data_IF_239022966855
#
_entry.id   IF_239022966855
#
_cell.length_a   1.000
_cell.length_b   1.000
_cell.length_c   1.000
_cell.angle_alpha   90.00
_cell.angle_beta   90.00
_cell.angle_gamma   90.00
#
_symmetry.space_group_name_H-M   'P 1'
#
loop_
_entity.id
_entity.type
_entity.pdbx_description
1 polymer ?
#
# COMPACT_ATOMS: atom_id res chain seq x y z
N UNK A 1 2.56 21.24 -7.94
CA UNK A 1 4.38 20.91 -7.31
C UNK A 1 4.52 19.93 -7.40
N UNK A 2 5.43 19.14 -7.49
CA UNK A 2 6.28 18.36 -7.45
C UNK A 2 6.75 17.96 -6.08
N UNK A 3 6.19 17.06 -5.53
CA UNK A 3 6.59 16.32 -3.58
C UNK A 3 7.62 15.69 -4.15
N UNK A 4 8.76 15.36 -2.92
CA UNK A 4 10.16 14.35 -2.91
C UNK A 4 9.31 13.46 -1.40
N UNK A 5 9.50 12.22 -2.00
CA UNK A 5 9.57 11.01 -0.85
C UNK A 5 10.83 10.09 -0.90
N UNK A 6 10.51 9.61 0.34
CA UNK A 6 11.82 8.36 0.16
C UNK A 6 11.30 7.05 0.63
N UNK A 7 11.92 6.00 0.15
CA UNK A 7 11.44 4.45 1.09
C UNK A 7 11.85 4.24 2.08
N UNK A 8 11.39 3.84 3.42
CA UNK A 8 11.70 3.22 4.45
C UNK A 8 11.08 1.74 4.72
N UNK A 9 12.46 1.08 5.67
CA UNK A 9 11.93 0.14 6.40
C UNK A 9 11.93 0.06 7.73
N UNK A 10 10.77 0.19 8.38
CA UNK A 10 11.03 0.24 9.32
C UNK A 10 11.25 -1.12 10.42
N UNK A 11 11.11 -2.35 9.79
CA UNK A 11 11.31 -3.85 10.33
C UNK A 11 12.74 -3.96 10.60
N UNK A 12 14.01 -3.26 9.18
CA UNK A 12 15.25 -3.51 9.47
C UNK A 12 16.14 -2.21 9.97
N UNK A 13 17.09 -2.52 11.18
CA UNK A 13 17.66 -2.03 12.07
C UNK A 13 18.23 -0.22 11.37
N UNK A 14 18.48 -1.14 9.84
CA UNK A 14 19.59 0.05 8.88
C UNK A 14 18.13 0.71 8.20
N UNK A 15 17.19 0.28 8.15
CA UNK A 15 16.51 0.53 7.29
C UNK A 15 15.29 2.06 7.09
N UNK A 16 15.90 2.43 8.21
CA UNK A 16 15.32 4.21 8.45
C UNK A 16 16.33 4.86 9.27
N UNK A 17 16.34 6.12 9.03
CA UNK A 17 17.66 6.87 9.70
C UNK A 17 16.98 7.09 11.49
N UNK A 18 17.93 6.35 12.34
CA UNK A 18 18.17 6.72 13.65
C UNK A 18 17.72 8.19 14.43
N UNK A 19 17.70 9.30 13.48
CA UNK A 19 17.06 11.17 13.51
C UNK A 19 16.59 11.31 12.20
N UNK A 20 15.09 11.26 12.70
CA UNK A 20 14.29 11.73 11.24
C UNK A 20 14.50 13.01 10.92
N UNK A 21 15.09 13.57 11.44
CA UNK A 21 15.43 15.48 10.99
C UNK A 21 16.65 15.28 10.09
N UNK A 22 17.01 13.87 9.26
CA UNK A 22 18.07 13.73 8.25
C UNK A 22 17.24 13.85 7.04
N UNK A 23 15.73 13.68 7.57
CA UNK A 23 14.93 13.76 6.45
C UNK A 23 14.12 14.88 6.12
N UNK A 24 14.68 15.95 6.97
CA UNK A 24 13.61 17.28 6.84
C UNK A 24 13.61 17.63 5.45
N UNK A 25 12.37 18.04 5.14
CA UNK A 25 12.47 18.35 3.56
C UNK A 25 11.54 17.65 3.09
N UNK A 26 11.80 16.38 3.27
CA UNK A 26 11.68 15.39 2.50
C UNK A 26 9.58 15.61 2.90
N UNK A 27 8.71 15.63 1.95
CA UNK A 27 6.96 15.64 1.76
C UNK A 27 6.41 13.79 3.14
N UNK A 28 7.17 13.41 2.37
CA UNK A 28 6.16 11.76 2.33
C UNK A 28 7.59 10.19 2.67
N UNK A 29 7.30 9.87 3.33
CA UNK A 29 7.64 8.49 3.68
C UNK A 29 7.06 7.39 3.17
N UNK A 30 7.52 6.38 2.24
CA UNK A 30 6.70 5.24 2.18
C UNK A 30 7.15 4.13 3.12
N UNK A 31 6.49 3.03 3.49
CA UNK A 31 6.61 1.81 4.27
C UNK A 31 5.58 0.75 3.82
N UNK A 32 5.79 -0.41 4.17
CA UNK A 32 4.94 -1.52 4.90
C UNK A 32 4.38 -1.69 5.54
N UNK A 33 3.08 -1.88 5.27
CA UNK A 33 2.60 -2.10 6.56
C UNK A 33 2.32 -3.97 7.14
N UNK A 34 3.23 -4.10 7.86
CA UNK A 34 3.30 -5.42 8.01
C UNK A 34 2.74 -5.69 9.03
N UNK A 35 1.62 -6.79 8.85
CA UNK A 35 1.03 -7.48 10.59
C UNK A 35 1.31 -8.91 10.76
N UNK A 36 0.63 -9.37 9.67
CA UNK A 36 1.19 -11.34 9.32
C UNK A 36 2.06 -11.59 8.82
N UNK A 37 2.94 -11.07 8.30
CA UNK A 37 4.23 -11.08 7.87
C UNK A 37 5.06 -10.86 9.21
N UNK A 38 4.87 -9.78 9.88
CA UNK A 38 5.52 -9.99 10.66
C UNK A 38 5.24 -10.93 12.31
N UNK A 39 4.55 -11.11 11.85
CA UNK A 39 3.86 -12.25 13.20
C UNK A 39 3.56 -11.54 14.32
N UNK A 40 2.90 -10.07 14.07
CA UNK A 40 2.36 -8.97 15.37
C UNK A 40 0.75 -9.22 15.23
N UNK A 41 0.31 -8.62 16.52
CA UNK A 41 -0.96 -8.17 16.71
C UNK A 41 -1.18 -7.12 15.59
N UNK A 42 -2.55 -6.66 15.41
CA UNK A 42 -3.20 -5.33 15.31
C UNK A 42 -2.51 -4.43 15.87
N UNK A 43 -2.42 -4.38 17.32
CA UNK A 43 -2.56 -3.60 18.16
C UNK A 43 -0.98 -3.54 18.44
N UNK A 44 -0.44 -4.65 18.40
CA UNK A 44 1.07 -4.37 18.35
C UNK A 44 1.89 -3.32 17.00
N UNK A 45 0.94 -3.84 16.00
CA UNK A 45 1.80 -3.22 14.72
C UNK A 45 1.28 -1.66 14.65
N UNK A 46 0.00 -1.08 15.46
CA UNK A 46 -0.55 -0.13 16.00
C UNK A 46 0.51 0.73 16.65
N UNK A 47 0.54 0.36 17.40
CA UNK A 47 1.84 1.01 18.39
C UNK A 47 3.38 1.31 17.61
N UNK A 48 3.85 0.41 16.56
CA UNK A 48 5.19 0.24 15.97
C UNK A 48 4.66 1.93 15.23
N UNK A 49 3.45 1.64 14.38
CA UNK A 49 3.57 2.41 13.19
C UNK A 49 3.25 3.72 13.70
N UNK A 50 2.16 3.98 14.70
CA UNK A 50 1.54 5.35 15.17
C UNK A 50 3.09 5.92 15.61
N UNK A 51 3.81 5.50 16.42
CA UNK A 51 5.23 6.04 16.79
C UNK A 51 6.16 6.67 15.58
N UNK A 52 6.08 5.78 14.39
CA UNK A 52 6.93 6.05 12.78
C UNK A 52 5.49 7.23 12.82
N UNK A 53 4.79 6.92 12.05
CA UNK A 53 3.33 8.06 11.70
C UNK A 53 4.33 9.61 12.96
N UNK A 54 3.88 9.63 13.96
CA UNK A 54 4.43 10.85 14.84
C UNK A 54 5.52 11.28 14.52
N UNK A 55 6.26 10.17 14.42
CA UNK A 55 8.00 11.04 14.42
C UNK A 55 8.37 11.49 13.15
N UNK A 56 7.76 11.17 11.36
CA UNK A 56 7.56 12.03 10.38
C UNK A 56 6.87 12.59 10.11
N UNK A 57 5.75 13.12 11.17
CA UNK A 57 4.74 14.02 10.90
C UNK A 57 5.26 15.20 11.61
N UNK A 58 6.44 14.88 12.67
CA UNK A 58 7.06 15.86 13.25
C UNK A 58 7.91 17.02 12.53
N UNK A 59 8.50 15.98 11.49
CA UNK A 59 9.37 16.79 10.76
C UNK A 59 8.66 17.52 9.16
N UNK A 60 7.64 17.51 9.53
CA UNK A 60 6.87 18.08 8.31
C UNK A 60 6.46 17.27 7.05
N UNK A 61 6.85 15.46 7.35
CA UNK A 61 6.25 14.66 6.03
C UNK A 61 5.41 13.69 6.31
N UNK A 62 4.68 13.23 5.35
CA UNK A 62 3.66 12.25 5.48
C UNK A 62 4.16 10.87 5.42
N UNK A 63 3.46 10.15 5.80
CA UNK A 63 3.33 8.52 5.32
C UNK A 63 2.33 7.62 4.55
N UNK A 64 3.24 7.16 3.52
CA UNK A 64 2.09 6.62 2.73
C UNK A 64 2.54 4.91 2.76
N UNK A 65 1.60 4.73 3.43
CA UNK A 65 1.82 3.09 3.62
C UNK A 65 1.26 1.81 2.44
N UNK A 66 1.99 1.05 2.15
CA UNK A 66 1.57 -0.07 1.36
C UNK A 66 0.93 -1.09 2.35
N UNK A 67 -0.19 -1.47 1.76
CA UNK A 67 -0.99 -2.42 2.26
C UNK A 67 -0.95 -3.51 0.95
N UNK A 68 -0.49 -4.59 1.29
CA UNK A 68 -0.20 -6.41 0.64
C UNK A 68 -0.63 -7.31 1.42
N UNK A 69 0.15 -8.64 0.72
CA UNK A 69 0.32 -9.72 1.93
C UNK A 69 1.06 -9.78 3.16
N UNK A 70 2.05 -8.50 3.14
CA UNK A 70 2.17 -8.80 4.76
C UNK A 70 1.66 -7.86 5.41
N UNK A 71 0.51 -7.43 5.12
CA UNK A 71 -0.43 -6.71 6.58
C UNK A 71 -1.94 -7.80 6.35
N UNK A 72 -1.78 -8.80 5.83
CA UNK A 72 -3.19 -9.53 5.96
C UNK A 72 -2.29 -10.85 4.89
N UNK A 73 -2.26 -12.10 5.42
CA UNK A 73 -1.95 -13.51 4.76
C UNK A 73 -3.86 -14.03 4.31
N UNK A 74 -4.53 -13.86 5.78
CA UNK A 74 -5.33 -14.18 5.74
C UNK A 74 -5.76 -15.85 4.50
N UNK A 75 -6.02 -16.27 3.71
CA UNK A 75 -6.07 -17.39 3.32
C UNK A 75 -5.80 -17.59 1.78
N UNK A 76 -4.79 -16.68 1.84
CA UNK A 76 -3.61 -16.48 0.23
C UNK A 76 -4.10 -17.13 -0.74
N UNK A 77 -5.15 -16.64 -1.76
CA UNK A 77 -5.46 -16.95 -2.78
C UNK A 77 -4.69 -17.16 -4.43
N UNK A 78 -3.12 -17.01 -3.96
CA UNK A 78 -2.47 -17.70 -4.94
C UNK A 78 -2.27 -18.62 -5.62
N UNK A 79 -2.69 -19.81 -5.23
CA UNK A 79 -2.53 -20.88 -5.66
C UNK A 79 -4.02 -21.81 -6.53
N UNK A 80 -4.56 -20.08 -7.24
CA UNK A 80 -5.91 -20.69 -7.99
C UNK A 80 -7.15 -20.45 -6.61
N UNK A 81 -6.90 -19.85 -5.67
CA UNK A 81 -8.03 -19.28 -4.21
C UNK A 81 -8.88 -18.17 -4.89
N UNK A 82 -9.65 -18.44 -3.42
CA UNK A 82 -10.93 -17.46 -3.76
C UNK A 82 -10.54 -16.02 -3.56
N UNK A 83 -9.91 -15.46 -4.39
CA UNK A 83 -10.16 -13.45 -4.51
C UNK A 83 -11.14 -13.12 -4.30
N UNK A 84 -12.47 -13.35 -4.26
CA UNK A 84 -13.59 -12.85 -3.84
C UNK A 84 -13.28 -12.39 -2.28
N UNK A 85 -13.51 -14.05 -1.58
CA UNK A 85 -13.36 -14.05 -0.55
C UNK A 85 -12.14 -13.43 0.11
N UNK A 86 -10.46 -13.25 -0.31
CA UNK A 86 -9.46 -12.57 -0.26
C UNK A 86 -9.78 -11.29 0.05
N UNK A 87 -10.34 -10.38 -1.27
CA UNK A 87 -10.74 -9.33 -1.21
C UNK A 87 -11.49 -8.75 -0.27
N UNK A 88 -12.45 -9.45 -0.27
CA UNK A 88 -13.48 -8.84 1.18
C UNK A 88 -12.85 -9.20 2.60
N UNK A 89 -12.31 -9.76 3.04
CA UNK A 89 -11.19 -9.86 4.31
C UNK A 89 -10.42 -9.47 4.28
N UNK A 90 -9.53 -9.29 3.44
CA UNK A 90 -8.58 -7.84 2.91
C UNK A 90 -9.06 -6.20 3.50
N UNK A 91 -9.98 -6.28 2.70
CA UNK A 91 -10.80 -4.90 3.11
C UNK A 91 -11.57 -4.77 4.39
N UNK A 92 -11.79 -5.67 5.07
CA UNK A 92 -12.11 -5.28 6.58
C UNK A 92 -10.48 -5.26 7.55
N UNK A 93 -9.78 -5.86 7.09
CA UNK A 93 -8.61 -5.22 7.98
C UNK A 93 -8.12 -4.09 7.46
N UNK A 94 -8.09 -3.85 6.24
CA UNK A 94 -7.68 -2.48 5.71
C UNK A 94 -8.65 -1.24 5.93
N UNK A 95 -10.09 -1.67 6.47
CA UNK A 95 -11.00 -0.56 6.69
C UNK A 95 -10.45 -0.55 8.89
N UNK A 96 -10.09 -1.66 8.88
CA UNK A 96 -9.73 -0.97 10.79
C UNK A 96 -8.62 -0.49 10.80
N UNK A 97 -7.32 -0.51 9.65
CA UNK A 97 -5.88 0.02 9.71
C UNK A 97 -6.33 1.73 9.39
N UNK A 98 -7.22 1.61 8.11
CA UNK A 98 -7.66 3.00 7.85
C UNK A 98 -8.13 4.32 8.61
N UNK A 99 -9.21 3.43 9.74
CA UNK A 99 -10.08 3.83 10.47
C UNK A 99 -8.98 4.29 11.36
N UNK A 100 -8.05 3.63 12.18
CA UNK A 100 -6.96 3.95 13.20
C UNK A 100 -6.31 5.25 12.58
N UNK A 101 -5.92 4.85 11.39
CA UNK A 101 -5.00 6.58 11.00
C UNK A 101 -5.90 7.40 9.90
N UNK A 102 -7.11 7.92 10.18
CA UNK A 102 -7.71 8.67 9.83
C UNK A 102 -7.39 10.22 10.16
N UNK A 103 -6.84 11.19 9.45
CA UNK A 103 -6.64 12.47 9.93
C UNK A 103 -5.08 12.71 10.45
N UNK A 104 -4.38 11.53 10.58
CA UNK A 104 -3.16 11.37 10.86
C UNK A 104 -2.09 11.17 9.87
N UNK A 105 -2.22 11.98 8.86
CA UNK A 105 -1.41 12.32 7.77
C UNK A 105 -0.92 10.89 6.86
N UNK A 106 -1.94 10.56 6.68
CA UNK A 106 -1.23 9.09 6.23
C UNK A 106 -2.34 8.91 4.54
N UNK A 107 -1.72 8.34 3.99
CA UNK A 107 -2.16 7.55 2.31
C UNK A 107 -1.69 6.88 2.64
N UNK A 108 -2.13 5.79 1.34
CA UNK A 108 -2.69 3.65 1.15
C UNK A 108 -2.14 3.87 0.09
N UNK A 109 -1.21 3.09 -0.40
CA UNK A 109 -0.78 2.52 -1.62
C UNK A 109 -1.41 0.96 -1.58
N UNK A 110 -2.67 1.06 -2.14
CA UNK A 110 -2.74 -0.78 -2.46
C UNK A 110 -2.08 -1.58 -3.21
N UNK A 111 -1.63 -2.65 -2.89
CA UNK A 111 -0.54 -3.21 -3.70
C UNK A 111 0.97 -3.15 -3.86
N UNK A 112 1.99 -4.22 -3.70
CA UNK A 112 2.95 -3.71 -4.20
C UNK A 112 3.26 -4.17 -5.45
N UNK A 113 3.91 -4.01 -6.63
CA UNK A 113 4.60 -4.90 -7.48
C UNK A 113 3.70 -6.19 -7.92
N UNK A 114 2.17 -6.45 -8.10
CA UNK A 114 0.73 -7.03 -8.38
C UNK A 114 1.63 -7.41 -9.86
N UNK A 115 1.90 -6.71 -10.80
CA UNK A 115 1.90 -7.13 -11.97
C UNK A 115 3.53 -7.50 -12.69
N UNK A 116 4.28 -8.10 -11.34
CA UNK A 116 5.92 -8.94 -11.46
C UNK A 116 5.95 -9.99 -10.56
N UNK A 117 6.06 -10.99 -11.71
CA UNK A 117 6.17 -12.57 -11.01
C UNK A 117 7.69 -12.62 -10.43
N UNK A 118 7.76 -13.01 -9.42
CA UNK A 118 8.97 -12.82 -8.72
C UNK A 118 9.69 -11.83 -8.26
N UNK A 119 8.23 -10.93 -7.60
CA UNK A 119 8.76 -9.60 -7.35
C UNK A 119 9.28 -9.69 -5.67
N UNK A 120 9.16 -8.51 -4.84
CA UNK A 120 9.06 -7.97 -3.95
C UNK A 120 7.72 -8.23 -3.49
N UNK A 121 7.09 -9.02 -4.03
CA UNK A 121 5.14 -9.21 -3.45
C UNK A 121 4.49 -10.31 -4.41
N UNK A 122 3.51 -10.68 -3.74
CA UNK A 122 2.59 -11.92 -4.37
C UNK A 122 2.43 -11.19 -6.17
N UNK A 123 2.36 -11.83 -7.14
CA UNK A 123 1.91 -11.86 -8.32
C UNK A 123 0.44 -11.64 -8.07
N UNK A 124 -0.18 -10.59 -8.83
CA UNK A 124 -1.82 -10.60 -8.46
C UNK A 124 -2.45 -10.71 -10.33
N UNK A 125 -3.31 -11.74 -10.88
CA UNK A 125 -3.26 -11.12 -12.34
C UNK A 125 -4.59 -9.40 -12.59
N UNK A 126 -4.51 -9.17 -13.33
CA UNK A 126 -5.29 -7.82 -13.17
C UNK A 126 -6.58 -7.79 -12.80
N UNK A 127 -7.36 -9.15 -13.49
CA UNK A 127 -8.91 -9.38 -13.02
C UNK A 127 -8.95 -9.78 -11.43
N UNK A 128 -8.13 -10.31 -10.95
CA UNK A 128 -8.08 -10.81 -9.11
C UNK A 128 -7.68 -9.36 -8.24
N UNK A 129 -6.69 -8.57 -8.95
CA UNK A 129 -6.17 -7.32 -8.47
C UNK A 129 -7.95 -5.78 -8.07
N UNK A 130 -8.54 -6.29 -9.68
CA UNK A 130 -9.63 -5.27 -9.45
C UNK A 130 -10.29 -5.62 -8.57
N UNK A 131 -10.42 -6.71 -8.14
CA UNK A 131 -11.58 -7.30 -6.82
C UNK A 131 -10.56 -6.96 -5.57
N UNK A 132 -9.16 -7.22 -5.10
CA UNK A 132 -9.09 -6.36 -3.94
C UNK A 132 -8.70 -4.93 -4.42
N UNK A 133 -8.70 -4.01 -5.25
CA UNK A 133 -8.56 -2.68 -5.50
C UNK A 133 -10.02 -2.23 -5.03
N UNK A 134 -11.28 -2.64 -5.83
CA UNK A 134 -12.38 -2.24 -5.06
C UNK A 134 -12.93 -2.42 -3.89
N UNK A 135 -12.38 -3.52 -3.12
CA UNK A 135 -13.13 -4.15 -2.03
C UNK A 135 -12.19 -2.85 -0.98
N UNK A 136 -11.02 -3.00 -0.95
CA UNK A 136 -9.76 -2.39 -0.01
C UNK A 136 -10.30 -0.47 -0.59
N UNK A 137 -10.35 -0.48 -1.51
CA UNK A 137 -10.49 1.34 -1.77
C UNK A 137 -11.84 1.48 -1.07
N UNK A 138 -13.27 0.62 -1.14
CA UNK A 138 -14.28 1.05 -0.76
C UNK A 138 -14.26 1.07 1.29
N UNK A 139 -13.76 0.45 1.77
CA UNK A 139 -13.16 0.01 3.08
C UNK A 139 -12.50 1.24 3.83
N UNK A 140 -11.47 1.65 3.20
CA UNK A 140 -10.83 2.99 3.20
C UNK A 140 -11.40 3.73 2.97
N UNK A 141 -12.48 4.57 2.12
CA UNK A 141 -13.21 5.59 2.06
C UNK A 141 -14.23 5.32 2.83
N UNK A 142 -14.74 4.01 3.24
CA UNK A 142 -15.91 4.49 4.52
C UNK A 142 -15.47 4.69 5.99
N UNK A 143 -13.84 4.77 6.03
CA UNK A 143 -13.65 4.96 7.30
C UNK A 143 -12.67 6.53 7.24
N UNK A 144 -12.29 6.88 6.06
CA UNK A 144 -11.64 8.05 5.68
C UNK A 144 -12.11 8.25 4.46
N UNK A 145 -12.65 9.05 4.33
CA UNK A 145 -13.36 9.58 2.55
C UNK A 145 -12.55 10.70 2.45
N UNK A 146 -11.30 11.17 2.87
CA UNK A 146 -9.97 12.48 2.28
C UNK A 146 -8.73 11.80 2.58
N UNK A 147 -8.48 10.21 2.79
CA UNK A 147 -7.89 9.85 2.66
C UNK A 147 -7.16 9.22 0.92
N UNK A 148 -5.81 9.97 0.77
CA UNK A 148 -5.15 9.64 -0.58
C UNK A 148 -5.50 8.07 -1.05
N UNK A 149 -5.82 7.80 -1.83
CA UNK A 149 -5.53 5.69 -2.16
C UNK A 149 -4.74 6.10 -3.77
N UNK A 150 -3.99 5.00 -3.69
CA UNK A 150 -2.74 4.89 -4.72
C UNK A 150 -2.54 3.54 -5.21
N UNK A 151 -3.24 3.29 -6.80
CA UNK A 151 -3.46 2.43 -7.20
C UNK A 151 -1.77 1.33 -7.40
N UNK A 152 -1.38 0.68 -6.74
CA UNK A 152 -0.27 -0.11 -6.38
C UNK A 152 1.50 0.91 -6.46
N UNK A 153 2.53 -0.19 -6.60
CA UNK A 153 3.80 0.28 -6.95
C UNK A 153 4.08 -0.77 -8.41
N UNK A 154 3.75 -0.09 -9.34
CA UNK A 154 3.71 -1.06 -10.80
C UNK A 154 5.39 -0.95 -11.25
N UNK A 155 5.65 -2.45 -11.60
CA UNK A 155 7.05 -2.55 -11.97
C UNK A 155 7.20 -3.65 -13.44
N UNK A 156 6.33 -4.09 -13.66
CA UNK A 156 6.06 -5.13 -14.26
C UNK A 156 6.54 -4.44 -16.11
N UNK A 157 6.99 -5.54 -16.91
CA UNK A 157 7.30 -4.96 -18.06
C UNK A 157 6.64 -4.91 -18.93
N UNK A 158 5.00 -5.02 -18.82
CA UNK A 158 3.89 -4.59 -19.05
C UNK A 158 3.13 -3.80 -18.43
N UNK A 159 3.03 -2.93 -17.49
CA UNK A 159 2.75 -2.07 -16.59
C UNK A 159 1.56 -1.37 -17.08
N UNK A 160 1.45 -1.18 -18.50
CA UNK A 160 0.46 -0.19 -19.45
C UNK A 160 -1.05 -1.28 -19.40
N UNK A 161 -0.43 -2.40 -20.24
CA UNK A 161 -1.35 -3.18 -20.57
C UNK A 161 -2.28 -3.64 -18.80
N UNK A 162 -1.33 -4.06 -18.37
CA UNK A 162 -1.60 -4.43 -17.06
C UNK A 162 -2.75 -3.25 -16.07
N UNK A 163 -2.52 -2.32 -16.08
CA UNK A 163 -3.06 -0.65 -15.77
C UNK A 163 -4.83 -0.82 -16.35
N UNK A 164 -4.78 -0.99 -17.78
CA UNK A 164 -5.89 -1.03 -19.01
C UNK A 164 -6.63 -2.30 -18.64
N UNK A 165 -6.26 -3.70 -18.07
CA UNK A 165 -6.93 -4.26 -18.12
C UNK A 165 -7.89 -4.44 -16.48
N UNK A 166 -7.14 -3.78 -15.64
CA UNK A 166 -7.85 -3.54 -13.87
C UNK A 166 -8.55 -2.72 -14.67
N UNK A 167 -8.54 -1.57 -15.35
CA UNK A 167 -9.52 -0.16 -15.31
C UNK A 167 -10.89 -0.88 -15.82
N UNK A 168 -9.95 -1.64 -17.05
CA UNK A 168 -11.72 -2.62 -17.93
C UNK A 168 -12.37 -3.61 -16.75
N UNK A 169 -11.69 -4.32 -16.49
CA UNK A 169 -12.90 -4.74 -15.14
C UNK A 169 -13.59 -4.16 -14.41
N UNK A 170 -13.04 -2.72 -13.93
CA UNK A 170 -13.76 -1.76 -12.92
C UNK A 170 -14.46 -1.20 -13.82
N UNK A 171 -14.69 -1.35 -15.17
CA UNK A 171 -16.05 -0.41 -15.85
C UNK A 171 -15.74 0.55 -16.24
N UNK A 172 -14.18 0.63 -16.13
CA UNK A 172 -13.65 1.54 -16.89
C UNK A 172 -13.10 2.96 -16.19
N UNK A 173 -13.54 2.77 -14.76
CA UNK A 173 -13.40 3.56 -13.55
C UNK A 173 -12.38 3.05 -12.51
N UNK A 174 -10.84 3.60 -11.87
CA UNK A 174 -10.25 3.29 -11.36
C UNK A 174 -10.70 3.70 -9.78
N UNK A 175 -11.02 3.01 -8.58
CA UNK A 175 -11.63 3.32 -7.43
C UNK A 175 -10.41 4.68 -6.58
N UNK A 176 -9.41 4.57 -7.08
CA UNK A 176 -7.70 5.30 -6.37
C UNK A 176 -7.74 6.68 -6.96
N UNK A 177 -7.23 7.68 -6.12
CA UNK A 177 -6.69 9.28 -6.87
C UNK A 177 -5.44 9.05 -7.67
N UNK A 178 -4.54 8.37 -7.68
CA UNK A 178 -3.37 8.14 -8.49
C UNK A 178 -2.50 6.60 -8.74
N UNK A 179 -1.60 6.35 -9.09
CA UNK A 179 -1.14 5.05 -10.29
C UNK A 179 0.30 5.53 -9.27
N UNK A 180 0.64 4.49 -8.99
CA UNK A 180 2.21 4.66 -8.81
C UNK A 180 3.17 3.11 -9.73
N UNK A 181 4.14 3.48 -9.72
CA UNK A 181 5.05 3.03 -11.23
C UNK A 181 6.44 3.16 -10.43
N UNK A 182 7.07 1.76 -10.75
CA UNK A 182 8.79 1.47 -10.01
C UNK A 182 9.68 1.47 -11.20
N UNK A 183 10.03 2.73 -11.62
CA UNK A 183 10.51 3.02 -13.65
C UNK A 183 12.23 2.14 -12.96
N UNK A 184 12.35 1.23 -12.72
CA UNK A 184 13.65 0.77 -12.48
C UNK A 184 14.16 0.00 -13.48
N UNK A 185 15.39 0.70 -14.31
CA UNK A 185 15.95 0.18 -15.66
C UNK A 185 15.32 0.69 -16.74
N UNK A 186 14.36 1.00 -16.39
CA UNK A 186 13.31 1.32 -17.79
C UNK A 186 13.86 2.91 -18.23
N UNK A 187 14.39 2.89 -19.52
CA UNK A 187 14.41 4.21 -20.00
C UNK A 187 13.44 4.25 -21.79
N UNK A 188 13.38 5.46 -21.67
CA UNK A 188 12.65 5.65 -22.96
C UNK A 188 12.79 5.44 -24.48
#
# INVERSE_FOLDING_TARGET
MVQWGININPRHPAGQPNDATALAGVKWVRAVFSVDAARVTLDDAFRTYDDMVTRYNNIGAKVLFVLNQETFWGHGPWDHGDYERYAREFAERCGQIAAHYKGKGVAWEIWNEGDLKGGASVFVAADDFAKVLKAVSAAVRAADSKAPIIFGGLAGSDTINYLKSVRKALNNKLPVDAVGIHPYGQWP
#
